data_IF_613732800552
#
_entry.id   IF_613732800552
#
_cell.length_a   1.000
_cell.length_b   1.000
_cell.length_c   1.000
_cell.angle_alpha   90.00
_cell.angle_beta   90.00
_cell.angle_gamma   90.00
#
_symmetry.space_group_name_H-M   'P 1'
#
loop_
_entity.id
_entity.type
_entity.pdbx_description
1 polymer ?
#
# COMPACT_ATOMS: atom_id res chain seq x y z
N UNK A 1 -15.04 15.38 -4.75
CA UNK A 1 -14.69 13.60 -5.22
C UNK A 1 -15.30 12.97 -4.15
N UNK A 2 -16.40 12.40 -4.72
CA UNK A 2 -17.08 10.98 -3.67
C UNK A 2 -16.21 9.75 -4.39
N UNK A 3 -15.52 9.48 -3.02
CA UNK A 3 -14.86 8.13 -3.18
C UNK A 3 -16.16 7.05 -2.54
N UNK A 4 -15.87 5.92 -3.11
CA UNK A 4 -16.37 4.95 -2.73
C UNK A 4 -15.39 3.48 -2.48
N UNK A 5 -14.68 3.30 -0.72
CA UNK A 5 -14.17 2.59 -0.33
C UNK A 5 -15.34 1.11 0.04
N UNK A 6 -14.56 -0.02 -1.03
CA UNK A 6 -15.16 -1.40 -0.81
C UNK A 6 -13.61 -2.99 -0.95
N UNK A 7 -14.62 -3.49 -0.60
CA UNK A 7 -13.46 -4.60 -0.79
C UNK A 7 -13.41 -5.26 -2.18
N UNK A 8 -11.72 -5.48 -2.58
CA UNK A 8 -11.58 -5.60 -4.10
C UNK A 8 -13.11 -7.00 -4.40
N UNK A 9 -12.99 -7.07 -5.86
CA UNK A 9 -13.74 -8.26 -6.34
C UNK A 9 -12.87 -8.64 -7.64
N UNK A 10 -13.22 -10.19 -7.64
CA UNK A 10 -12.42 -10.65 -9.22
C UNK A 10 -12.21 -9.81 -10.24
N UNK A 11 -13.77 -8.98 -10.60
CA UNK A 11 -13.58 -8.35 -11.68
C UNK A 11 -11.97 -6.69 -11.68
N UNK A 12 -11.66 -6.63 -10.14
CA UNK A 12 -11.05 -5.69 -10.17
C UNK A 12 -9.68 -5.44 -10.55
N UNK A 13 -9.26 -7.12 -10.76
CA UNK A 13 -8.25 -7.77 -10.92
C UNK A 13 -6.70 -6.87 -11.64
N UNK A 14 -7.62 -6.31 -13.46
CA UNK A 14 -6.66 -5.31 -14.28
C UNK A 14 -6.49 -4.00 -13.73
N UNK A 15 -8.06 -3.42 -13.03
CA UNK A 15 -7.84 -2.11 -13.00
C UNK A 15 -6.90 -1.64 -11.40
N UNK A 16 -6.76 -3.03 -10.39
CA UNK A 16 -5.72 -3.25 -9.14
C UNK A 16 -4.21 -3.07 -9.72
N UNK A 17 -4.04 -3.81 -10.89
CA UNK A 17 -2.68 -4.17 -11.59
C UNK A 17 -2.13 -2.79 -12.42
N UNK A 18 -3.29 -2.02 -13.07
CA UNK A 18 -3.05 -0.83 -13.30
C UNK A 18 -2.68 0.38 -12.38
N UNK A 19 -3.60 -0.01 -11.33
CA UNK A 19 -3.11 0.84 -10.13
C UNK A 19 -1.37 1.27 -9.89
N UNK A 20 -1.73 -0.15 -9.20
CA UNK A 20 0.19 -0.26 -8.65
C UNK A 20 1.07 -0.45 -9.76
N UNK A 21 1.03 -0.92 -10.84
CA UNK A 21 2.25 -0.76 -12.34
C UNK A 21 2.73 0.85 -12.70
N UNK A 22 1.12 1.55 -13.12
CA UNK A 22 1.11 3.16 -13.34
C UNK A 22 2.17 3.88 -11.33
N UNK A 23 1.50 3.57 -10.70
CA UNK A 23 2.14 4.19 -9.33
C UNK A 23 3.41 3.75 -9.35
N UNK A 24 3.80 2.77 -9.31
CA UNK A 24 5.38 2.33 -9.14
C UNK A 24 6.18 2.82 -10.48
N UNK A 25 5.81 3.39 -11.50
CA UNK A 25 6.84 3.56 -12.60
C UNK A 25 6.69 5.29 -12.14
N UNK A 26 5.67 6.08 -11.70
CA UNK A 26 5.94 7.45 -11.73
C UNK A 26 6.23 7.75 -10.32
N UNK A 27 6.06 7.12 -9.10
CA UNK A 27 6.53 7.60 -7.97
C UNK A 27 8.09 6.83 -7.50
N UNK A 28 8.13 5.15 -8.42
CA UNK A 28 9.98 4.95 -7.85
C UNK A 28 10.36 4.19 -9.48
N UNK A 29 10.74 5.52 -9.98
CA UNK A 29 11.82 5.32 -11.15
C UNK A 29 12.98 4.64 -10.67
N UNK A 30 13.35 4.57 -9.30
CA UNK A 30 14.91 4.25 -8.90
C UNK A 30 14.76 2.56 -8.34
N UNK A 31 13.29 2.08 -8.39
CA UNK A 31 13.32 0.75 -8.24
C UNK A 31 12.51 -0.01 -8.78
N UNK A 32 12.73 -0.16 -10.54
CA UNK A 32 11.90 -0.70 -11.60
C UNK A 32 10.75 -2.42 -10.86
N UNK A 33 10.07 -2.35 -11.15
CA UNK A 33 9.34 -4.01 -10.52
C UNK A 33 10.30 -4.93 -11.50
N UNK A 34 10.39 -5.65 -10.97
CA UNK A 34 11.30 -7.03 -11.15
C UNK A 34 10.19 -7.76 -12.76
N UNK A 35 8.55 -7.65 -11.96
CA UNK A 35 7.65 -8.51 -12.72
C UNK A 35 7.31 -7.48 -14.08
N UNK A 36 6.77 -8.26 -14.81
CA UNK A 36 6.14 -7.45 -16.26
C UNK A 36 4.96 -7.07 -15.66
N UNK A 37 4.22 -6.61 -16.29
CA UNK A 37 2.62 -5.68 -16.34
C UNK A 37 1.38 -7.28 -16.31
N UNK A 38 2.01 -8.01 -17.02
CA UNK A 38 0.91 -9.21 -17.68
C UNK A 38 1.54 -9.85 -15.92
N UNK A 39 2.14 -10.39 -15.46
CA UNK A 39 3.23 -11.18 -14.47
C UNK A 39 2.36 -10.59 -13.15
N UNK A 40 2.31 -9.22 -12.89
CA UNK A 40 1.36 -8.74 -12.08
C UNK A 40 0.12 -8.71 -12.41
N UNK A 41 -0.65 -8.37 -12.94
CA UNK A 41 -1.76 -8.82 -13.20
C UNK A 41 -2.45 -10.19 -12.70
N UNK A 42 -1.95 -11.20 -13.33
CA UNK A 42 -1.80 -13.09 -13.01
C UNK A 42 -1.82 -13.11 -11.28
N UNK A 43 -0.76 -12.39 -10.57
CA UNK A 43 -0.37 -12.27 -9.18
C UNK A 43 -2.07 -11.81 -8.59
N UNK A 44 -2.12 -10.65 -8.74
CA UNK A 44 -3.53 -10.14 -8.33
C UNK A 44 -4.59 -10.48 -8.53
N UNK A 45 -4.86 -11.37 -9.37
CA UNK A 45 -5.86 -12.06 -10.00
C UNK A 45 -6.06 -13.76 -9.55
N UNK A 46 -5.19 -14.38 -9.32
CA UNK A 46 -4.80 -15.35 -8.83
C UNK A 46 -4.39 -15.81 -7.70
N UNK A 47 -3.70 -14.46 -7.16
CA UNK A 47 -3.19 -15.13 -5.15
C UNK A 47 -3.89 -13.79 -4.47
N UNK A 48 -3.62 -12.49 -4.90
CA UNK A 48 -3.96 -11.61 -4.19
C UNK A 48 -5.38 -11.11 -3.70
N UNK A 49 -5.98 -11.01 -4.57
CA UNK A 49 -8.23 -11.18 -4.57
C UNK A 49 -8.01 -12.64 -4.02
N UNK A 50 -7.90 -13.30 -4.30
CA UNK A 50 -8.30 -14.48 -3.60
C UNK A 50 -8.00 -14.37 -2.15
N UNK A 51 -6.84 -14.48 -2.10
CA UNK A 51 -6.47 -13.87 -0.39
C UNK A 51 -7.41 -13.44 0.44
N UNK A 52 -7.59 -12.26 -0.03
CA UNK A 52 -8.84 -11.74 0.19
C UNK A 52 -7.89 -10.13 1.07
N UNK A 53 -8.90 -9.49 1.62
CA UNK A 53 -8.30 -8.34 3.02
C UNK A 53 -7.66 -7.45 1.58
N UNK A 54 -8.00 -7.40 0.41
CA UNK A 54 -7.76 -5.95 -0.81
C UNK A 54 -8.81 -5.25 -0.77
N UNK A 55 -8.68 -3.89 -0.62
CA UNK A 55 -9.57 -3.29 -0.51
C UNK A 55 -9.17 -2.18 -1.72
N UNK A 56 -10.59 -1.23 -2.45
CA UNK A 56 -9.72 -0.10 -3.58
C UNK A 56 -10.98 1.03 -2.98
N UNK A 57 -10.11 2.25 -3.56
CA UNK A 57 -10.98 3.34 -4.01
C UNK A 57 -11.73 3.73 -5.05
N UNK A 58 -12.76 3.77 -5.32
CA UNK A 58 -13.47 4.15 -6.82
C UNK A 58 -14.26 5.63 -6.35
N UNK A 59 -13.82 6.46 -8.15
CA UNK A 59 -14.42 7.90 -7.97
C UNK A 59 -14.94 7.67 -9.20
N UNK A 60 -16.22 7.90 -9.06
CA UNK A 60 -17.48 7.64 -9.92
C UNK A 60 -17.30 6.17 -10.99
N UNK A 61 -17.52 5.23 -10.16
CA UNK A 61 -17.37 4.27 -11.02
C UNK A 61 -15.52 3.35 -11.19
N UNK A 62 -14.76 4.36 -11.04
CA UNK A 62 -13.03 4.16 -11.63
C UNK A 62 -12.78 3.86 -10.52
N UNK A 63 -11.51 2.66 -10.57
CA UNK A 63 -10.78 2.34 -9.48
C UNK A 63 -9.64 3.71 -9.45
N UNK A 64 -9.21 3.93 -8.50
CA UNK A 64 -8.28 4.99 -8.58
C UNK A 64 -6.66 4.37 -7.50
N UNK A 65 -7.47 3.62 -6.64
CA UNK A 65 -6.46 3.33 -5.26
C UNK A 65 -6.33 2.02 -4.80
N UNK A 66 -5.54 1.14 -4.34
CA UNK A 66 -5.72 0.20 -3.83
C UNK A 66 -5.32 -0.25 -2.26
N UNK A 67 -5.34 -0.95 -1.69
CA UNK A 67 -4.79 -1.40 -0.21
C UNK A 67 -4.92 -2.75 0.04
N UNK A 68 -3.75 -3.57 0.08
CA UNK A 68 -3.42 -4.84 0.53
C UNK A 68 -2.69 -5.20 1.83
N UNK A 69 -3.69 -5.87 2.80
CA UNK A 69 -3.15 -5.97 4.08
C UNK A 69 -3.06 -7.65 4.65
N UNK A 70 -2.42 -7.32 5.38
CA UNK A 70 -2.34 -8.96 6.12
C UNK A 70 -2.17 -9.33 7.40
N UNK A 71 -2.28 -10.10 7.92
CA UNK A 71 -2.40 -10.60 9.56
C UNK A 71 -1.11 -11.55 9.74
N UNK A 72 -0.43 -10.83 10.41
CA UNK A 72 0.90 -12.10 11.51
C UNK A 72 0.62 -12.41 12.93
N UNK A 73 1.48 -12.96 13.57
CA UNK A 73 1.54 -13.22 14.56
C UNK A 73 1.67 -12.60 15.63
N UNK A 74 2.54 -11.40 15.09
CA UNK A 74 2.92 -10.09 15.70
C UNK A 74 2.07 -8.73 15.38
N UNK A 75 0.91 -9.08 14.80
CA UNK A 75 0.46 -7.84 14.38
C UNK A 75 0.44 -7.77 12.84
N UNK A 76 -0.39 -6.54 12.33
CA UNK A 76 -1.01 -6.40 11.24
C UNK A 76 0.53 -5.62 9.78
N UNK A 77 -0.18 -6.06 8.90
CA UNK A 77 1.05 -5.33 7.46
C UNK A 77 0.49 -4.71 6.55
N UNK A 78 1.02 -3.80 6.38
CA UNK A 78 0.18 -3.20 4.97
C UNK A 78 1.44 -3.06 3.66
N UNK A 79 0.61 -4.33 3.01
CA UNK A 79 1.55 -4.94 2.11
C UNK A 79 1.43 -4.10 0.59
N UNK A 80 0.38 -3.56 0.40
CA UNK A 80 0.57 -2.60 -0.61
C UNK A 80 -0.37 -1.35 -0.50
N UNK A 81 -0.12 -0.32 -0.69
CA UNK A 81 -0.83 1.21 -0.50
C UNK A 81 -0.85 2.26 -1.79
N UNK A 82 -1.20 2.20 -2.86
CA UNK A 82 -1.06 2.82 -4.26
C UNK A 82 -1.99 3.61 -4.05
N UNK A 83 -1.82 5.09 -5.20
CA UNK A 83 -2.76 6.07 -5.44
C UNK A 83 -2.52 6.54 -6.50
N UNK A 84 -3.23 6.54 -7.88
CA UNK A 84 -2.74 6.95 -9.19
C UNK A 84 -2.24 8.17 -9.09
N UNK A 85 -1.23 8.20 -9.40
CA UNK A 85 -0.78 9.88 -9.64
C UNK A 85 -1.46 10.88 -9.74
N UNK A 86 -2.63 10.89 -10.61
CA UNK A 86 -3.19 12.23 -10.68
C UNK A 86 -4.51 12.39 -9.81
N UNK A 87 -4.35 11.45 -8.82
CA UNK A 87 -5.42 11.24 -7.42
C UNK A 87 -4.42 11.66 -6.54
N UNK A 88 -3.18 11.74 -6.42
CA UNK A 88 -2.36 12.03 -5.01
C UNK A 88 -2.88 13.68 -4.10
N UNK A 89 -2.17 13.41 -3.10
CA UNK A 89 -2.94 14.73 -2.62
C UNK A 89 -3.98 15.33 -2.15
N UNK A 90 -4.82 14.22 -2.31
CA UNK A 90 -6.33 14.37 -1.91
C UNK A 90 -6.90 13.67 -1.17
N UNK A 91 -6.05 13.00 -0.30
CA UNK A 91 -6.67 12.54 0.93
C UNK A 91 -6.95 11.05 0.96
N UNK A 92 -7.11 10.71 -0.75
CA UNK A 92 -7.25 9.06 -0.60
C UNK A 92 -6.57 7.85 -0.06
N UNK A 93 -5.07 8.56 0.13
CA UNK A 93 -4.30 7.49 1.08
C UNK A 93 -4.21 7.54 2.62
N UNK A 94 -5.07 8.55 2.75
CA UNK A 94 -5.73 8.97 4.33
C UNK A 94 -6.22 7.82 4.65
N UNK A 95 -7.99 7.90 3.69
CA UNK A 95 -9.15 7.32 4.14
C UNK A 95 -8.44 5.30 3.76
N UNK A 96 -7.35 5.36 2.86
CA UNK A 96 -7.17 3.84 3.02
C UNK A 96 -6.31 3.22 4.60
N UNK A 97 -5.87 4.46 4.21
CA UNK A 97 -4.95 3.68 5.71
C UNK A 97 -5.85 3.82 7.21
N UNK A 98 -6.85 4.51 7.15
CA UNK A 98 -7.82 4.36 8.33
C UNK A 98 -8.42 3.05 8.01
N UNK A 99 -9.17 2.29 7.06
CA UNK A 99 -9.40 1.15 6.89
C UNK A 99 -8.31 0.23 7.05
N UNK A 100 -7.21 0.51 6.98
CA UNK A 100 -6.10 -0.79 7.82
C UNK A 100 -6.42 -0.82 8.93
N UNK A 101 -5.78 0.52 9.89
CA UNK A 101 -5.93 0.40 10.97
C UNK A 101 -7.40 0.14 11.95
N UNK A 102 -8.64 0.14 10.96
CA UNK A 102 -9.72 -0.25 11.74
C UNK A 102 -9.89 -2.23 11.46
N UNK A 103 -8.76 -2.56 10.68
CA UNK A 103 -8.82 -3.89 10.53
C UNK A 103 -7.36 -4.76 11.04
N UNK A 104 -6.32 -3.86 11.39
CA UNK A 104 -5.77 -4.53 11.62
C UNK A 104 -5.20 -4.28 13.47
N UNK A 105 -4.45 -4.95 14.41
CA UNK A 105 -4.21 -4.94 15.70
C UNK A 105 -3.12 -4.28 15.64
N UNK A 106 -2.64 -3.08 16.31
CA UNK A 106 -1.30 -2.67 16.47
C UNK A 106 -0.51 -4.06 17.15
N UNK A 107 1.02 -3.98 16.54
CA UNK A 107 1.65 -3.00 15.98
C UNK A 107 1.12 -3.26 14.50
N UNK A 108 0.88 -2.29 13.28
CA UNK A 108 1.08 -2.42 12.38
C UNK A 108 2.64 -1.90 11.58
N UNK A 109 2.93 -2.90 10.27
CA UNK A 109 4.16 -2.62 10.19
C UNK A 109 4.21 -2.46 8.26
N UNK A 110 5.04 -1.81 8.05
CA UNK A 110 5.30 -1.96 6.42
C UNK A 110 6.19 -1.66 5.94
N UNK A 111 7.32 -2.13 4.79
CA UNK A 111 8.37 -1.52 4.14
C UNK A 111 7.66 -0.14 3.08
N UNK A 112 9.20 0.64 3.02
CA UNK A 112 8.96 1.84 1.81
C UNK A 112 10.14 1.59 1.56
N UNK A 113 10.89 2.30 0.23
CA UNK A 113 12.09 2.85 0.19
C UNK A 113 12.46 3.83 0.37
N UNK A 114 13.42 3.43 0.96
CA UNK A 114 14.02 5.01 1.73
C UNK A 114 14.55 5.79 0.77
N UNK A 115 14.38 6.02 -0.58
CA UNK A 115 14.59 7.06 -1.45
C UNK A 115 12.85 7.68 -1.70
N UNK A 116 12.08 6.78 -1.37
CA UNK A 116 10.54 7.23 -1.29
C UNK A 116 10.34 8.05 -0.30
N UNK A 117 10.60 10.03 -0.72
CA UNK A 117 10.44 10.38 0.54
C UNK A 117 9.09 11.31 0.88
N UNK A 118 7.94 11.31 -0.31
CA UNK A 118 6.95 11.11 -0.28
C UNK A 118 6.31 10.11 0.21
N UNK A 119 6.17 9.80 0.44
CA UNK A 119 5.68 8.02 1.05
C UNK A 119 6.01 7.62 2.53
N UNK A 120 6.98 8.09 2.94
CA UNK A 120 8.10 8.06 4.43
C UNK A 120 7.33 9.56 4.63
N UNK A 121 7.15 10.27 4.76
CA UNK A 121 6.57 11.82 4.96
C UNK A 121 5.19 11.54 5.46
N UNK A 122 4.83 10.96 4.43
CA UNK A 122 3.05 10.53 4.67
C UNK A 122 2.81 9.54 6.13
N UNK A 123 3.37 8.62 6.11
CA UNK A 123 3.44 7.61 7.18
C UNK A 123 4.01 8.07 8.63
N UNK A 124 5.16 9.04 8.61
CA UNK A 124 5.20 9.34 9.78
C UNK A 124 4.23 10.60 9.91
N UNK A 125 3.85 11.44 9.01
CA UNK A 125 2.85 12.39 9.74
C UNK A 125 1.32 11.89 10.20
N UNK A 126 1.50 10.47 10.00
CA UNK A 126 0.61 9.67 10.40
C UNK A 126 0.41 8.82 11.93
N UNK A 127 1.80 8.99 12.64
CA UNK A 127 2.70 8.04 13.25
C UNK A 127 3.13 6.68 13.13
N UNK A 128 3.60 6.62 12.03
CA UNK A 128 4.95 5.67 12.12
C UNK A 128 5.88 5.95 12.16
N UNK A 129 6.67 5.26 13.00
CA UNK A 129 7.80 5.63 13.34
C UNK A 129 9.08 4.35 12.95
N UNK A 130 10.45 4.99 11.72
CA UNK A 130 10.75 4.43 11.32
C UNK A 130 11.88 3.54 12.35
N UNK A 131 11.85 1.72 12.08
CA UNK A 131 11.94 0.67 13.70
C UNK A 131 13.71 0.51 12.63
N UNK A 132 13.52 0.24 11.49
CA UNK A 132 14.80 -0.77 10.61
C UNK A 132 15.24 0.17 9.50
N UNK A 133 16.52 0.66 9.11
CA UNK A 133 17.16 0.63 7.72
C UNK A 133 17.98 -0.07 7.11
N UNK A 134 17.15 -0.85 5.88
CA UNK A 134 17.90 -1.86 5.42
C UNK A 134 19.14 -1.43 4.12
N UNK A 135 19.56 -2.25 3.52
CA UNK A 135 20.38 -2.27 1.95
C UNK A 135 20.14 -2.32 1.12
N UNK A 136 18.85 -2.91 1.47
CA UNK A 136 17.69 -3.47 -0.08
C UNK A 136 18.14 -4.86 -0.22
N UNK A 137 19.45 -5.81 0.15
CA UNK A 137 19.30 -7.33 0.42
C UNK A 137 18.58 -8.14 0.40
N UNK A 138 17.17 -7.65 0.83
CA UNK A 138 16.08 -8.67 1.32
C UNK A 138 15.42 -8.69 0.30
N UNK A 139 15.02 -7.36 -0.50
CA UNK A 139 13.63 -7.17 -1.32
C UNK A 139 14.35 -7.40 -2.66
N UNK A 140 12.82 -8.04 -3.49
CA UNK A 140 13.70 -7.63 -5.26
C UNK A 140 14.29 -7.51 -5.83
N UNK A 141 14.60 -5.31 -5.45
CA UNK A 141 14.11 -4.48 -6.39
C UNK A 141 16.06 -4.15 -6.33
N UNK A 142 15.99 -4.57 -4.77
CA UNK A 142 17.22 -4.55 -4.37
C UNK A 142 17.86 -3.07 -4.00
N UNK A 143 16.74 -2.18 -3.97
CA UNK A 143 17.30 -0.76 -3.28
C UNK A 143 16.74 -0.99 -1.52
N UNK A 144 17.68 0.03 -1.08
CA UNK A 144 17.51 0.34 0.51
C UNK A 144 16.22 0.75 1.17
N UNK A 145 15.88 -0.22 1.81
CA UNK A 145 14.37 0.22 2.36
C UNK A 145 14.17 0.76 4.02
N UNK A 146 13.31 0.57 4.48
CA UNK A 146 12.72 0.97 5.64
C UNK A 146 11.67 0.60 6.03
N UNK A 147 12.19 -0.55 7.69
CA UNK A 147 10.87 -0.90 8.32
C UNK A 147 10.14 0.26 8.90
N UNK A 148 8.69 0.15 8.62
CA UNK A 148 7.83 1.31 9.96
C UNK A 148 6.71 0.31 10.80
N UNK A 149 6.67 1.35 11.31
CA UNK A 149 5.95 0.60 12.94
C UNK A 149 5.00 1.96 13.28
N UNK A 150 3.58 1.23 13.43
CA UNK A 150 2.89 2.49 14.08
C UNK A 150 2.07 1.23 15.42
N UNK A 151 1.97 1.55 16.43
CA UNK A 151 1.81 1.21 17.77
C UNK A 151 0.33 1.46 17.94
N UNK A 152 -0.85 2.13 17.32
CA UNK A 152 -2.04 2.51 17.59
C UNK A 152 -1.78 3.78 18.05
N UNK A 153 -3.37 4.32 18.43
CA UNK A 153 -3.58 5.35 18.93
C UNK A 153 -2.96 5.80 20.50
N UNK A 154 -1.83 6.39 21.31
CA UNK A 154 -2.37 6.76 22.35
C UNK A 154 -3.55 7.09 23.37
N UNK A 155 -3.98 6.43 23.92
CA UNK A 155 -5.29 6.73 24.84
C UNK A 155 -4.64 8.27 25.33
N UNK A 156 -5.63 8.74 25.12
CA UNK A 156 -5.92 10.33 25.70
C UNK A 156 -5.94 10.25 27.15
N UNK A 157 -4.94 10.14 28.06
CA UNK A 157 -5.52 9.89 29.48
C UNK A 157 -6.15 11.34 30.07
#
# INVERSE_FOLDING_TARGET
MQLNLRPAIQADASTVAEVLCESRRWCLPFAPMVQTDEEVRRWIADILIPRGDVYVAENQGQVVAMLAISRGESGGWIDQLYVRPGYAGQGIGERLLRVAHSKLKPPVRLYTFQANAGARRFYERHGYEAVRFTDGGGNEERSPDVLYEWRGVEDAA
#
